data_IF_592269663639
#
_entry.id   IF_592269663639
#
_cell.length_a   1.000
_cell.length_b   1.000
_cell.length_c   1.000
_cell.angle_alpha   90.00
_cell.angle_beta   90.00
_cell.angle_gamma   90.00
#
_symmetry.space_group_name_H-M   'P 1'
#
loop_
_entity.id
_entity.type
_entity.pdbx_description
1 polymer ?
#
# COMPACT_ATOMS: atom_id res chain seq x y z
N UNK A 1 -12.60 61.11 -19.24
CA UNK A 1 -13.84 60.46 -18.39
C UNK A 1 -14.48 59.32 -18.81
N UNK A 2 -14.12 58.74 -17.66
CA UNK A 2 -14.66 57.13 -17.33
C UNK A 2 -14.91 57.19 -15.92
N UNK A 3 -16.40 57.48 -15.05
CA UNK A 3 -16.17 56.78 -13.64
C UNK A 3 -15.52 55.53 -13.01
N UNK A 4 -15.37 55.84 -11.80
CA UNK A 4 -14.61 54.23 -11.52
C UNK A 4 -15.45 53.59 -10.57
N UNK A 5 -15.29 52.45 -10.69
CA UNK A 5 -16.14 50.66 -10.38
C UNK A 5 -15.46 50.95 -9.01
N UNK A 6 -17.05 51.04 -8.07
CA UNK A 6 -16.41 50.47 -6.78
C UNK A 6 -16.06 49.24 -6.11
N UNK A 7 -15.07 49.06 -5.71
CA UNK A 7 -14.82 47.32 -5.38
C UNK A 7 -15.34 47.05 -4.05
N UNK A 8 -16.21 46.32 -3.83
CA UNK A 8 -17.17 45.34 -2.68
C UNK A 8 -16.34 44.91 -1.93
N UNK A 9 -16.15 45.58 -0.78
CA UNK A 9 -15.77 44.81 0.50
C UNK A 9 -15.92 43.22 1.06
N UNK A 10 -15.17 42.76 0.76
CA UNK A 10 -15.73 41.39 1.39
C UNK A 10 -15.89 41.29 3.26
N UNK A 11 -17.24 41.38 3.63
CA UNK A 11 -17.26 41.65 5.34
C UNK A 11 -17.06 40.16 5.89
N UNK A 12 -16.25 40.10 6.82
CA UNK A 12 -15.89 38.83 7.35
C UNK A 12 -17.22 37.87 8.23
N UNK A 13 -17.55 36.66 8.37
CA UNK A 13 -18.79 36.02 8.80
C UNK A 13 -18.38 36.60 10.54
N UNK A 14 -18.98 37.69 11.43
CA UNK A 14 -19.07 37.25 12.65
C UNK A 14 -20.33 37.85 13.25
N UNK A 15 -20.93 38.32 12.07
CA UNK A 15 -22.48 38.81 12.46
C UNK A 15 -24.10 38.66 11.53
N UNK A 16 -24.37 37.11 12.10
CA UNK A 16 -25.33 36.89 11.72
C UNK A 16 -26.37 35.96 12.68
N UNK A 17 -26.49 36.35 13.55
CA UNK A 17 -26.87 35.73 14.41
C UNK A 17 -27.86 36.88 15.78
N UNK A 18 -28.69 37.02 15.23
CA UNK A 18 -29.78 38.14 16.25
C UNK A 18 -31.12 38.23 15.05
N UNK A 19 -32.31 38.01 15.43
CA UNK A 19 -33.76 38.73 14.89
C UNK A 19 -34.17 37.99 13.50
N UNK A 20 -34.32 36.31 14.06
CA UNK A 20 -35.94 36.05 13.68
C UNK A 20 -36.56 34.88 14.93
N UNK A 21 -37.35 35.76 15.40
CA UNK A 21 -37.99 34.91 16.45
C UNK A 21 -39.08 34.13 15.29
N UNK A 22 -38.64 32.34 15.86
CA UNK A 22 -39.56 31.09 15.35
C UNK A 22 -39.70 30.70 16.59
N UNK A 23 -40.92 30.37 17.55
CA UNK A 23 -41.17 29.65 18.28
C UNK A 23 -41.41 27.86 18.00
N UNK A 24 -40.85 27.04 17.63
CA UNK A 24 -41.00 25.82 17.46
C UNK A 24 -41.49 25.45 18.31
N UNK A 25 -42.87 25.50 17.94
CA UNK A 25 -44.07 24.63 18.45
C UNK A 25 -43.90 23.07 17.78
N UNK A 26 -43.02 22.26 19.29
CA UNK A 26 -43.04 20.84 19.16
C UNK A 26 -45.07 20.33 18.93
N UNK A 27 -45.38 20.33 17.72
CA UNK A 27 -45.81 19.23 17.37
C UNK A 27 -45.63 18.01 17.39
N UNK A 28 -45.71 17.12 17.40
CA UNK A 28 -46.00 15.35 17.78
C UNK A 28 -47.06 15.12 16.89
N UNK A 29 -46.35 14.50 15.64
CA UNK A 29 -47.82 13.76 15.32
C UNK A 29 -47.84 12.37 15.43
N UNK A 30 -48.86 12.24 16.32
CA UNK A 30 -49.57 11.06 17.37
C UNK A 30 -49.65 9.73 15.94
N UNK A 31 -48.69 8.93 15.74
CA UNK A 31 -48.57 8.11 14.79
C UNK A 31 -50.03 7.08 15.55
N UNK A 32 -50.97 6.16 15.22
CA UNK A 32 -51.64 5.31 15.60
C UNK A 32 -50.89 4.21 15.88
N UNK A 33 -50.59 3.68 17.62
CA UNK A 33 -50.19 2.53 17.74
C UNK A 33 -50.56 1.27 16.63
N UNK A 34 -49.90 0.19 16.19
CA UNK A 34 -50.51 -0.81 15.74
C UNK A 34 -51.64 -1.28 16.92
N UNK A 35 -52.94 -1.96 16.37
CA UNK A 35 -53.71 -2.46 17.12
C UNK A 35 -52.98 -4.21 17.57
N UNK A 36 -53.29 -4.30 19.02
CA UNK A 36 -52.35 -5.80 19.41
C UNK A 36 -52.85 -6.72 18.73
N UNK A 37 -52.36 -7.46 17.71
CA UNK A 37 -52.47 -8.87 17.33
C UNK A 37 -52.65 -9.65 17.85
N UNK A 38 -53.13 -10.66 18.32
CA UNK A 38 -53.39 -11.76 19.31
C UNK A 38 -51.58 -12.31 19.61
N UNK A 39 -51.06 -12.24 20.66
CA UNK A 39 -49.53 -13.08 20.57
C UNK A 39 -49.92 -14.55 20.82
N UNK A 40 -49.79 -14.67 19.35
CA UNK A 40 -49.67 -16.50 19.09
C UNK A 40 -48.25 -16.84 19.66
N UNK A 41 -48.65 -17.58 20.81
CA UNK A 41 -47.31 -18.41 21.81
C UNK A 41 -46.84 -18.94 21.21
N UNK A 42 -45.63 -18.60 20.07
CA UNK A 42 -44.59 -19.44 20.05
C UNK A 42 -43.92 -20.18 21.30
N UNK A 43 -44.40 -21.19 21.39
CA UNK A 43 -43.29 -22.59 22.22
C UNK A 43 -42.40 -23.00 21.56
N UNK A 44 -41.28 -22.41 21.67
CA UNK A 44 -40.33 -22.70 21.89
C UNK A 44 -39.87 -24.69 22.44
N UNK A 45 -39.95 -25.49 21.19
CA UNK A 45 -39.58 -26.70 21.83
C UNK A 45 -38.29 -27.06 22.77
N UNK A 46 -38.62 -27.48 23.53
CA UNK A 46 -37.13 -26.92 24.85
C UNK A 46 -36.61 -28.62 24.59
N UNK A 47 -36.54 -28.98 23.74
CA UNK A 47 -35.06 -30.51 23.67
C UNK A 47 -33.71 -29.48 24.11
N UNK A 48 -33.57 -30.24 25.16
CA UNK A 48 -31.91 -29.51 25.28
C UNK A 48 -31.02 -30.30 24.39
N UNK A 49 -30.37 -29.47 23.42
CA UNK A 49 -29.26 -29.49 22.60
C UNK A 49 -28.36 -29.79 23.13
N UNK A 50 -28.32 -31.08 22.44
CA UNK A 50 -26.75 -32.08 22.26
C UNK A 50 -25.40 -31.49 22.75
N UNK A 51 -24.87 -30.92 23.70
CA UNK A 51 -23.32 -30.07 23.62
C UNK A 51 -22.85 -30.43 21.92
N UNK A 52 -22.18 -29.53 21.83
CA UNK A 52 -21.50 -29.27 20.46
C UNK A 52 -20.11 -30.38 20.75
N UNK A 53 -19.80 -31.71 19.63
CA UNK A 53 -18.80 -32.74 19.80
C UNK A 53 -18.02 -31.83 20.53
N UNK A 54 -17.20 -32.23 21.78
CA UNK A 54 -15.87 -31.51 22.09
C UNK A 54 -14.92 -31.64 21.65
N UNK A 55 -14.32 -30.05 20.89
CA UNK A 55 -13.15 -30.20 19.90
C UNK A 55 -12.08 -31.17 21.22
N UNK A 56 -12.08 -32.24 20.22
CA UNK A 56 -10.80 -33.44 20.50
C UNK A 56 -9.52 -32.23 20.78
N UNK A 57 -9.10 -32.45 22.08
CA UNK A 57 -7.88 -32.10 22.35
C UNK A 57 -6.58 -32.94 21.83
N UNK A 58 -6.72 -32.65 20.90
CA UNK A 58 -5.41 -33.14 19.78
C UNK A 58 -4.39 -32.29 20.42
N UNK A 59 -3.34 -32.60 21.19
CA UNK A 59 -2.36 -31.90 21.98
C UNK A 59 -2.03 -30.69 21.39
N UNK A 60 -1.92 -29.64 21.61
CA UNK A 60 -1.46 -27.81 20.71
C UNK A 60 -0.30 -28.68 21.05
N UNK A 61 0.58 -28.79 20.14
CA UNK A 61 2.19 -28.95 20.28
C UNK A 61 2.69 -27.65 19.87
N UNK A 62 3.87 -27.10 20.41
CA UNK A 62 3.83 -26.05 19.37
C UNK A 62 5.01 -25.94 18.41
N UNK A 63 4.14 -25.55 17.34
CA UNK A 63 5.03 -26.22 15.67
C UNK A 63 6.00 -25.43 15.62
N UNK A 64 7.20 -25.74 15.78
CA UNK A 64 8.37 -24.18 15.36
C UNK A 64 8.11 -23.17 14.46
N UNK A 65 8.57 -22.17 14.95
CA UNK A 65 8.51 -20.94 14.19
C UNK A 65 8.60 -20.39 12.59
N UNK A 66 7.57 -20.52 12.22
CA UNK A 66 7.70 -20.74 10.73
C UNK A 66 8.58 -20.11 9.78
N UNK A 67 9.35 -20.09 9.19
CA UNK A 67 10.21 -18.98 8.53
C UNK A 67 9.57 -17.72 7.69
N UNK A 68 10.35 -16.21 8.03
CA UNK A 68 9.64 -15.08 7.76
C UNK A 68 9.44 -15.27 6.03
N UNK A 69 8.11 -14.73 5.30
CA UNK A 69 7.35 -15.22 4.37
C UNK A 69 7.19 -13.75 4.09
N UNK A 70 7.22 -13.32 2.46
CA UNK A 70 6.82 -11.78 1.75
C UNK A 70 6.54 -12.28 0.47
N UNK A 71 4.83 -11.95 0.50
CA UNK A 71 4.26 -11.89 -1.33
C UNK A 71 5.13 -10.53 -1.31
N UNK A 72 5.31 -10.92 -3.19
CA UNK A 72 5.57 -9.80 -3.72
C UNK A 72 4.65 -9.77 -5.43
N UNK A 73 4.31 -8.91 -5.49
CA UNK A 73 3.23 -8.95 -6.73
C UNK A 73 3.54 -7.24 -7.69
N UNK A 74 4.51 -7.86 -9.08
CA UNK A 74 4.65 -7.04 -9.85
C UNK A 74 3.83 -7.15 -11.05
N UNK A 75 3.63 -5.49 -11.52
CA UNK A 75 2.46 -5.04 -11.76
C UNK A 75 3.04 -4.20 -12.77
N UNK A 76 2.68 -4.29 -14.07
CA UNK A 76 3.07 -3.07 -15.28
C UNK A 76 3.17 -1.72 -15.44
N UNK A 77 3.69 -0.95 -13.95
CA UNK A 77 4.56 0.21 -14.25
C UNK A 77 5.76 0.02 -14.43
N UNK A 78 6.50 1.09 -14.79
CA UNK A 78 7.63 1.16 -15.24
C UNK A 78 8.51 1.12 -13.51
N UNK A 79 9.91 0.46 -13.52
CA UNK A 79 10.48 -0.09 -12.19
C UNK A 79 10.73 -1.23 -11.85
N UNK A 80 10.77 -1.76 -13.10
CA UNK A 80 11.15 -3.91 -13.31
C UNK A 80 12.72 -3.60 -12.34
N UNK A 81 13.98 -3.00 -12.48
CA UNK A 81 14.86 -2.88 -11.50
C UNK A 81 14.44 -2.84 -10.14
N UNK A 82 13.72 -2.12 -9.51
CA UNK A 82 13.37 -2.45 -8.11
C UNK A 82 12.47 -3.39 -7.92
N UNK A 83 12.11 -3.93 -8.74
CA UNK A 83 11.23 -6.09 -8.28
C UNK A 83 12.33 -6.33 -7.97
N UNK A 84 13.19 -6.59 -9.14
CA UNK A 84 14.28 -7.63 -9.49
C UNK A 84 15.92 -7.57 -8.41
N UNK A 85 15.84 -6.20 -7.84
CA UNK A 85 16.77 -5.95 -6.68
C UNK A 85 15.92 -6.57 -5.41
N UNK A 86 14.93 -6.03 -4.97
CA UNK A 86 14.32 -6.61 -3.69
C UNK A 86 14.28 -8.14 -3.82
N UNK A 87 14.06 -8.89 -4.72
CA UNK A 87 13.61 -10.23 -5.08
C UNK A 87 15.33 -11.04 -4.76
N UNK A 88 16.16 -10.62 -5.19
CA UNK A 88 18.27 -10.91 -4.88
C UNK A 88 18.23 -10.82 -3.47
N UNK A 89 17.55 -9.32 -2.64
CA UNK A 89 17.99 -9.02 -1.43
C UNK A 89 17.37 -9.93 -0.59
N UNK A 90 15.87 -10.22 -0.77
CA UNK A 90 15.17 -11.32 0.35
C UNK A 90 15.82 -12.39 0.05
N UNK A 91 15.99 -13.33 -1.14
CA UNK A 91 16.57 -14.20 -1.68
C UNK A 91 18.08 -14.50 -0.73
N UNK A 92 18.92 -13.49 -0.58
CA UNK A 92 20.28 -13.26 0.05
C UNK A 92 19.89 -13.46 1.49
N UNK A 93 19.02 -12.58 2.27
CA UNK A 93 18.42 -12.74 3.81
C UNK A 93 17.20 -14.38 3.82
N UNK A 94 17.40 -15.01 3.56
CA UNK A 94 16.80 -16.46 3.10
C UNK A 94 15.51 -16.17 3.73
N UNK A 95 14.60 -15.26 3.45
CA UNK A 95 13.15 -15.19 3.05
C UNK A 95 12.48 -15.69 2.43
N UNK A 96 11.28 -16.67 2.57
CA UNK A 96 10.83 -17.60 1.68
C UNK A 96 9.76 -16.38 0.78
N UNK A 97 9.49 -16.40 -0.42
CA UNK A 97 9.12 -15.19 -1.12
C UNK A 97 8.14 -15.81 -2.28
N UNK A 98 6.81 -15.28 -2.42
CA UNK A 98 6.01 -15.55 -3.20
C UNK A 98 5.59 -14.82 -3.87
N UNK A 99 6.00 -15.10 -5.58
CA UNK A 99 5.97 -14.15 -6.45
C UNK A 99 5.12 -14.28 -7.37
N UNK A 100 3.87 -13.44 -7.64
CA UNK A 100 2.96 -13.01 -9.05
C UNK A 100 3.68 -11.93 -9.62
N UNK A 101 3.48 -11.98 -11.25
CA UNK A 101 3.77 -11.42 -12.23
C UNK A 101 2.85 -10.98 -13.03
N UNK A 102 2.32 -10.04 -13.01
CA UNK A 102 0.84 -9.75 -13.72
C UNK A 102 1.64 -9.53 -15.75
N UNK A 103 0.41 -9.76 -16.12
CA UNK A 103 0.82 -9.82 -17.75
C UNK A 103 1.51 -8.49 -18.39
N UNK A 104 0.64 -7.64 -17.75
CA UNK A 104 1.13 -6.36 -18.37
C UNK A 104 2.80 -6.16 -17.57
N UNK A 105 2.88 -6.17 -16.47
CA UNK A 105 4.45 -6.36 -16.12
C UNK A 105 5.32 -7.37 -16.89
N UNK A 106 5.08 -8.37 -17.48
CA UNK A 106 5.93 -9.39 -18.47
C UNK A 106 6.42 -8.33 -20.03
N UNK A 107 5.12 -7.53 -20.26
CA UNK A 107 5.34 -6.61 -21.44
C UNK A 107 6.59 -5.60 -21.07
N UNK A 108 6.39 -4.87 -19.78
CA UNK A 108 7.40 -3.98 -19.00
C UNK A 108 8.74 -4.94 -19.07
N UNK A 109 8.79 -5.66 -18.19
CA UNK A 109 10.32 -6.20 -17.92
C UNK A 109 11.00 -6.38 -19.08
N UNK A 110 10.74 -6.63 -20.68
CA UNK A 110 11.09 -6.87 -22.11
C UNK A 110 11.94 -5.61 -22.15
N UNK A 111 11.55 -4.38 -21.85
CA UNK A 111 12.16 -2.88 -22.29
C UNK A 111 13.37 -2.65 -21.24
N UNK A 112 12.65 -3.00 -20.11
CA UNK A 112 13.77 -2.52 -18.50
C UNK A 112 14.68 -3.42 -18.05
N UNK A 113 15.04 -4.28 -18.85
CA UNK A 113 15.92 -5.52 -18.18
C UNK A 113 15.95 -6.66 -19.72
N UNK A 114 17.56 -7.17 -19.59
CA UNK A 114 17.89 -8.03 -19.87
C UNK A 114 17.32 -9.33 -19.24
N UNK A 115 17.00 -9.76 -17.88
CA UNK A 115 16.50 -11.02 -17.24
C UNK A 115 15.07 -11.47 -18.29
N UNK A 116 15.89 -12.46 -18.30
CA UNK A 116 14.54 -13.47 -18.75
C UNK A 116 13.51 -13.14 -17.45
N UNK A 117 12.19 -13.80 -17.60
CA UNK A 117 11.04 -13.94 -16.77
C UNK A 117 11.51 -15.43 -16.27
N UNK A 118 11.84 -15.77 -16.31
CA UNK A 118 12.83 -17.16 -15.96
C UNK A 118 13.90 -17.27 -15.14
N UNK A 119 14.09 -16.26 -15.34
CA UNK A 119 15.54 -15.79 -14.09
C UNK A 119 14.63 -14.82 -13.18
N UNK A 120 14.19 -14.09 -13.58
CA UNK A 120 13.16 -13.18 -12.70
C UNK A 120 12.43 -14.18 -11.54
N UNK A 121 11.81 -15.07 -12.19
CA UNK A 121 11.02 -16.44 -11.18
C UNK A 121 12.35 -17.15 -10.17
N UNK A 122 13.22 -17.54 -10.83
CA UNK A 122 13.89 -18.25 -10.02
C UNK A 122 14.47 -17.62 -9.14
N UNK A 123 14.21 -16.25 -8.93
CA UNK A 123 14.90 -15.72 -7.48
C UNK A 123 14.03 -15.31 -6.17
N UNK A 124 12.38 -16.26 -6.71
CA UNK A 124 11.84 -16.60 -5.66
C UNK A 124 11.29 -17.90 -5.21
N UNK A 125 10.81 -17.73 -4.06
CA UNK A 125 10.84 -19.31 -3.67
C UNK A 125 9.57 -20.53 -4.22
N UNK A 126 8.27 -19.58 -4.26
CA UNK A 126 7.02 -20.10 -5.54
C UNK A 126 6.61 -18.88 -5.93
N UNK A 127 5.89 -19.64 -7.40
CA UNK A 127 6.06 -18.80 -8.73
C UNK A 127 4.13 -19.31 -8.89
N UNK A 128 3.29 -17.90 -9.06
CA UNK A 128 1.88 -17.92 -9.41
C UNK A 128 1.61 -16.80 -10.47
N UNK A 129 0.73 -17.55 -11.46
CA UNK A 129 -0.19 -16.84 -12.16
C UNK A 129 -0.64 -15.91 -11.40
N UNK A 130 -1.24 -14.69 -12.09
CA UNK A 130 -2.07 -13.57 -11.78
C UNK A 130 -3.48 -14.38 -11.91
N UNK A 131 -3.85 -15.55 -12.74
CA UNK A 131 -5.36 -16.10 -12.55
C UNK A 131 -5.24 -16.95 -11.45
N UNK A 132 -4.55 -17.83 -10.95
CA UNK A 132 -4.38 -18.79 -9.77
C UNK A 132 -5.15 -18.22 -8.47
N UNK A 133 -6.07 -18.12 -8.32
CA UNK A 133 -6.84 -17.63 -7.44
C UNK A 133 -7.45 -18.75 -6.03
N UNK A 134 -6.64 -20.09 -6.21
CA UNK A 134 -6.54 -20.70 -6.03
C UNK A 134 -5.19 -20.88 -5.02
N UNK A 135 -4.00 -20.20 -5.19
CA UNK A 135 -3.03 -20.03 -4.82
C UNK A 135 -2.63 -19.83 -3.04
N UNK A 136 -2.31 -20.58 -2.50
CA UNK A 136 -2.07 -20.02 -0.97
C UNK A 136 -2.62 -18.56 -0.61
N UNK A 137 -1.45 -17.83 -0.87
CA UNK A 137 -1.93 -16.71 -0.70
C UNK A 137 -3.25 -15.64 -0.62
N UNK A 138 -3.57 -16.20 -1.73
CA UNK A 138 -5.39 -16.13 -1.49
C UNK A 138 -6.03 -16.03 -0.54
N UNK A 139 -5.89 -16.97 0.47
CA UNK A 139 -6.38 -17.11 1.73
C UNK A 139 -5.85 -16.68 2.89
N UNK A 140 -6.61 -16.14 4.14
CA UNK A 140 -5.65 -15.08 4.95
C UNK A 140 -5.25 -16.45 6.55
N UNK A 141 -5.94 -17.78 5.96
CA UNK A 141 -4.64 -18.72 6.54
C UNK A 141 -4.05 -19.26 6.29
N UNK A 142 -3.52 -19.00 5.07
CA UNK A 142 -1.86 -18.81 4.84
C UNK A 142 -1.49 -17.55 5.73
N UNK A 143 -0.02 -17.89 6.59
CA UNK A 143 0.41 -17.12 7.15
C UNK A 143 1.35 -16.40 6.22
N UNK A 144 1.76 -15.01 6.07
CA UNK A 144 2.63 -14.15 5.49
C UNK A 144 2.82 -13.34 6.47
N UNK A 145 4.24 -12.34 6.47
CA UNK A 145 4.69 -11.54 7.41
C UNK A 145 4.21 -9.66 6.73
N UNK A 146 4.03 -9.80 5.26
CA UNK A 146 3.45 -8.92 4.40
C UNK A 146 3.47 -8.90 2.94
N UNK A 147 2.84 -7.87 2.56
CA UNK A 147 3.05 -7.77 1.19
C UNK A 147 3.48 -6.85 0.55
N UNK A 148 4.49 -6.93 -0.82
CA UNK A 148 5.22 -5.98 -1.16
C UNK A 148 5.01 -5.70 -2.80
N UNK A 149 3.88 -4.47 -3.14
CA UNK A 149 3.48 -4.62 -4.49
C UNK A 149 4.35 -3.78 -5.34
N UNK A 150 5.73 -4.02 -6.04
CA UNK A 150 6.75 -3.63 -6.63
C UNK A 150 7.37 -3.96 -8.43
N UNK A 151 7.18 -2.97 -9.68
CA UNK A 151 6.19 -1.54 -8.92
C UNK A 151 4.78 -1.74 -8.98
N UNK A 152 3.77 -0.48 -8.43
CA UNK A 152 2.60 -0.82 -8.75
C UNK A 152 2.24 0.45 -9.48
N UNK A 153 1.28 -0.23 -10.62
CA UNK A 153 0.32 0.51 -11.51
C UNK A 153 -0.57 1.25 -11.29
N UNK A 154 -1.10 1.80 -11.25
CA UNK A 154 -2.45 2.74 -10.99
C UNK A 154 -3.67 1.85 -11.17
N UNK A 155 -3.57 1.10 -11.95
CA UNK A 155 -4.58 -0.02 -12.19
C UNK A 155 -4.87 -0.96 -11.27
N UNK A 156 -3.36 -1.63 -10.49
CA UNK A 156 -3.52 -1.95 -9.84
C UNK A 156 -3.96 -1.70 -8.32
N UNK A 157 -3.43 -0.03 -8.52
CA UNK A 157 -3.73 0.52 -6.92
C UNK A 157 -5.34 0.76 -6.62
N UNK A 158 -5.82 1.32 -8.25
CA UNK A 158 -7.05 1.18 -8.10
C UNK A 158 -8.15 -0.09 -7.69
N UNK A 159 -7.85 -0.79 -8.45
CA UNK A 159 -8.22 -2.94 -8.05
C UNK A 159 -7.80 -3.12 -6.23
N UNK A 160 -7.15 -2.80 -5.93
CA UNK A 160 -6.99 -3.21 -3.99
C UNK A 160 -7.85 -1.68 -3.76
N UNK A 161 -7.90 -0.93 -3.88
CA UNK A 161 -8.78 0.39 -3.20
C UNK A 161 -9.97 -0.69 -3.37
N UNK A 162 -10.93 -1.03 -4.79
CA UNK A 162 -11.84 -1.18 -4.46
C UNK A 162 -12.88 -2.47 -4.49
N UNK A 163 -11.30 -3.51 -3.60
CA UNK A 163 -11.94 -4.79 -3.27
C UNK A 163 -12.70 -5.45 -4.45
N UNK A 164 -11.91 -5.22 -5.76
CA UNK A 164 -12.89 -6.12 -6.52
C UNK A 164 -11.95 -7.26 -6.85
N UNK A 165 -10.79 -7.24 -6.63
CA UNK A 165 -9.81 -8.83 -6.50
C UNK A 165 -9.99 -9.81 -7.73
N UNK A 166 -9.88 -8.89 -8.88
CA UNK A 166 -10.22 -9.79 -10.48
C UNK A 166 -8.82 -10.58 -10.63
N UNK A 167 -7.91 -10.99 -9.48
CA UNK A 167 -6.52 -10.87 -9.88
C UNK A 167 -5.95 -11.73 -8.58
N UNK A 168 -4.86 -12.61 -8.76
CA UNK A 168 -4.67 -12.79 -7.30
C UNK A 168 -4.16 -11.48 -6.37
N UNK A 169 -3.14 -10.77 -7.40
CA UNK A 169 -2.54 -9.95 -6.71
C UNK A 169 -3.29 -8.86 -6.35
N UNK A 170 -4.23 -8.41 -6.69
CA UNK A 170 -5.29 -7.57 -6.01
C UNK A 170 -6.02 -8.57 -4.76
N UNK A 171 -6.68 -9.88 -5.15
CA UNK A 171 -6.69 -10.73 -3.99
C UNK A 171 -5.28 -10.76 -2.63
N UNK A 172 -4.19 -11.16 -3.31
CA UNK A 172 -3.57 -11.08 -2.29
C UNK A 172 -3.18 -10.00 -1.14
N UNK A 173 -3.52 -8.70 -2.07
CA UNK A 173 -3.34 -7.36 -1.17
C UNK A 173 -4.46 -6.99 -0.63
N UNK A 174 -5.74 -7.83 -1.10
CA UNK A 174 -7.18 -7.75 -0.09
C UNK A 174 -7.36 -8.62 1.53
N UNK A 175 -6.58 -9.19 1.11
CA UNK A 175 -6.04 -10.29 2.14
C UNK A 175 -4.75 -9.96 3.21
N UNK A 176 -3.40 -9.41 2.39
CA UNK A 176 -2.94 -8.72 3.41
C UNK A 176 -3.64 -7.45 4.64
N UNK A 177 -4.59 -6.73 3.87
CA UNK A 177 -5.30 -5.73 4.45
C UNK A 177 -6.12 -6.43 5.78
N UNK A 178 -7.39 -7.09 5.33
CA UNK A 178 -8.02 -7.53 6.11
C UNK A 178 -7.46 -8.79 7.12
N UNK A 179 -6.48 -9.12 6.88
CA UNK A 179 -5.62 -9.80 7.87
C UNK A 179 -4.83 -8.55 8.81
N UNK A 180 -4.64 -7.21 8.42
CA UNK A 180 -4.02 -6.21 9.29
C UNK A 180 -2.02 -6.49 9.08
N UNK A 181 -2.05 -7.06 8.05
CA UNK A 181 -0.85 -7.11 7.42
C UNK A 181 0.06 -6.09 7.33
N UNK A 182 1.43 -5.94 6.93
CA UNK A 182 2.25 -4.71 6.28
C UNK A 182 1.87 -4.96 4.89
N UNK A 183 1.22 -4.06 4.16
CA UNK A 183 1.13 -3.74 2.75
C UNK A 183 2.17 -2.81 2.02
N UNK A 184 2.71 -3.06 1.32
CA UNK A 184 3.83 -1.99 0.67
C UNK A 184 3.36 -2.02 -0.67
N UNK A 185 3.21 -0.46 -1.26
CA UNK A 185 2.84 -0.06 -2.69
C UNK A 185 3.74 0.61 -3.24
N UNK A 186 4.53 0.22 -3.90
CA UNK A 186 5.38 1.29 -4.80
C UNK A 186 4.82 1.77 -5.82
N UNK A 187 4.08 2.62 -5.82
CA UNK A 187 3.49 3.87 -6.53
C UNK A 187 4.09 4.28 -7.64
N UNK A 188 4.12 3.71 -8.91
CA UNK A 188 5.25 4.48 -10.41
C UNK A 188 4.16 5.09 -11.33
N UNK A 189 3.71 6.50 -11.09
CA UNK A 189 2.86 7.44 -12.26
C UNK A 189 3.49 8.97 -11.95
N UNK A 190 3.61 9.96 -12.93
CA UNK A 190 3.96 10.95 -13.26
C UNK A 190 2.99 11.50 -14.64
N UNK A 191 2.32 12.45 -14.23
CA UNK A 191 1.92 13.54 -13.10
C UNK A 191 0.99 12.47 -12.87
N UNK A 192 -0.05 13.08 -11.01
CA UNK A 192 -0.77 12.32 -10.98
C UNK A 192 -2.41 13.05 -10.72
N UNK A 193 -2.85 12.48 -11.16
CA UNK A 193 -4.34 12.61 -11.06
C UNK A 193 -5.27 12.41 -9.50
N UNK A 194 -6.35 13.23 -9.68
CA UNK A 194 -7.14 13.44 -8.53
C UNK A 194 -7.77 11.72 -8.16
N UNK A 195 -7.84 10.98 -9.23
CA UNK A 195 -8.00 9.36 -9.30
C UNK A 195 -6.97 8.85 -8.43
N UNK A 196 -5.70 9.22 -9.20
CA UNK A 196 -4.96 8.50 -8.14
C UNK A 196 -4.27 9.10 -6.32
N UNK A 197 -4.51 10.24 -6.22
CA UNK A 197 -4.20 10.99 -5.06
C UNK A 197 -5.41 10.10 -4.16
N UNK A 198 -6.57 10.34 -4.16
CA UNK A 198 -8.05 9.65 -3.85
C UNK A 198 -7.70 8.50 -3.29
N UNK A 199 -7.19 7.44 -4.65
CA UNK A 199 -7.09 6.04 -4.58
C UNK A 199 -5.56 5.88 -3.11
N UNK A 200 -4.69 6.27 -3.56
CA UNK A 200 -3.06 6.25 -2.67
C UNK A 200 -3.78 6.94 -0.66
N UNK A 201 -4.67 8.16 -0.80
CA UNK A 201 -5.36 8.34 0.74
C UNK A 201 -5.82 7.18 1.09
N UNK A 202 -6.81 7.06 0.21
CA UNK A 202 -8.13 5.59 1.00
C UNK A 202 -6.97 4.84 0.92
N UNK A 203 -6.69 3.99 0.48
CA UNK A 203 -5.26 2.82 0.60
C UNK A 203 -4.16 2.76 2.07
N UNK A 204 -3.66 4.73 1.99
CA UNK A 204 -3.22 5.06 3.34
C UNK A 204 -3.67 5.10 4.73
N UNK A 205 -4.72 5.41 4.15
CA UNK A 205 -5.56 5.46 5.58
C UNK A 205 -6.66 3.89 5.98
N UNK A 206 -6.39 2.71 5.27
CA UNK A 206 -6.94 1.17 5.26
C UNK A 206 -5.61 0.51 5.80
N UNK A 207 -4.28 1.09 6.11
CA UNK A 207 -3.07 0.83 6.09
C UNK A 207 -2.31 0.23 5.52
N UNK A 208 -2.17 0.36 4.53
CA UNK A 208 -1.26 0.34 3.08
C UNK A 208 -0.29 1.41 3.45
N UNK A 209 1.09 1.25 3.09
CA UNK A 209 1.97 2.50 2.78
C UNK A 209 2.43 2.42 1.59
N UNK A 210 2.02 3.82 1.23
CA UNK A 210 2.44 4.39 -0.25
C UNK A 210 3.08 5.05 -0.29
N UNK A 211 4.42 3.99 -1.17
CA UNK A 211 6.20 4.46 -1.50
C UNK A 211 6.15 4.69 -3.02
N UNK A 212 5.81 5.87 -3.25
CA UNK A 212 6.18 6.16 -4.65
C UNK A 212 8.21 6.02 -4.80
N UNK A 213 8.65 5.31 -5.65
CA UNK A 213 10.41 5.57 -5.79
C UNK A 213 10.69 6.36 -5.77
N UNK A 214 10.75 7.66 -5.23
CA UNK A 214 11.73 8.93 -5.19
C UNK A 214 13.00 8.45 -4.89
N UNK A 215 13.73 8.77 -6.17
CA UNK A 215 15.33 8.97 -5.71
C UNK A 215 15.90 9.81 -4.36
N UNK A 216 16.32 9.30 -3.90
CA UNK A 216 17.29 9.98 -2.90
C UNK A 216 18.60 10.50 -3.13
N UNK A 217 18.62 11.69 -3.23
CA UNK A 217 20.29 12.16 -3.99
C UNK A 217 21.24 12.42 -2.85
N UNK A 218 20.66 12.93 -1.19
CA UNK A 218 21.71 13.00 -0.19
C UNK A 218 22.61 12.01 -0.12
N UNK A 219 22.49 10.70 -0.99
CA UNK A 219 23.57 9.99 -0.93
C UNK A 219 24.89 9.97 -2.14
N UNK A 220 24.43 10.90 -2.88
CA UNK A 220 25.18 11.39 -3.96
C UNK A 220 25.39 9.64 -4.63
N UNK A 221 24.94 9.06 -5.33
CA UNK A 221 24.57 7.91 -5.81
C UNK A 221 25.49 8.13 -6.92
N UNK A 222 26.91 6.94 -7.03
CA UNK A 222 27.57 7.23 -8.28
C UNK A 222 26.70 6.46 -9.35
N UNK A 223 25.98 5.25 -9.62
CA UNK A 223 25.17 4.57 -10.00
C UNK A 223 23.41 4.76 -10.12
N UNK A 224 22.87 4.39 -10.93
CA UNK A 224 21.36 3.77 -10.90
C UNK A 224 20.90 3.02 -10.10
N UNK A 225 22.10 1.70 -10.04
CA UNK A 225 22.05 1.07 -9.10
C UNK A 225 21.86 1.29 -7.55
N UNK A 226 22.94 1.96 -7.44
CA UNK A 226 22.63 2.58 -6.02
C UNK A 226 21.46 3.25 -5.60
N UNK A 227 20.68 3.97 -6.40
CA UNK A 227 19.88 5.08 -6.54
C UNK A 227 18.42 3.72 -6.15
N UNK A 228 18.53 2.40 -7.07
CA UNK A 228 17.59 1.60 -6.80
C UNK A 228 17.86 0.66 -4.98
N UNK A 229 18.78 0.35 -5.07
CA UNK A 229 19.43 -0.19 -4.08
C UNK A 229 19.24 0.84 -2.44
N UNK A 230 19.29 1.93 -2.43
CA UNK A 230 18.69 3.06 -1.16
C UNK A 230 17.11 2.66 -1.64
N UNK A 231 16.59 2.52 -2.84
CA UNK A 231 14.77 3.08 -2.74
C UNK A 231 14.47 1.57 -1.90
N UNK A 232 14.67 -0.10 -2.25
CA UNK A 232 14.80 -1.00 -1.76
C UNK A 232 15.04 -1.34 -0.56
N UNK A 233 16.10 -0.82 -0.03
CA UNK A 233 16.30 -0.82 1.41
C UNK A 233 15.40 -0.09 2.03
N UNK A 234 15.01 0.84 1.56
CA UNK A 234 13.83 1.83 2.23
C UNK A 234 12.25 0.98 2.64
N UNK A 235 12.33 0.27 1.64
CA UNK A 235 10.99 -0.93 1.42
C UNK A 235 11.01 -2.30 2.37
N UNK A 236 12.42 -2.57 2.64
CA UNK A 236 12.71 -3.92 3.63
C UNK A 236 12.58 -2.87 4.95
N UNK A 237 12.82 -2.09 5.11
CA UNK A 237 12.42 -1.05 6.28
C UNK A 237 11.34 -0.98 6.79
N UNK A 238 10.83 -0.43 6.23
CA UNK A 238 9.32 -0.74 6.11
C UNK A 238 8.28 -1.50 6.17
N UNK A 239 9.13 -2.82 5.74
CA UNK A 239 8.66 -4.35 5.72
C UNK A 239 9.02 -4.69 7.49
N UNK A 240 10.03 -3.59 8.31
CA UNK A 240 10.41 -4.38 9.41
C UNK A 240 11.19 -5.27 9.59
N UNK A 241 12.23 -5.38 7.69
CA UNK A 241 13.92 -6.36 7.69
C UNK A 241 14.55 -5.02 7.47
N UNK A 242 15.82 -5.33 8.31
CA UNK A 242 16.87 -3.96 8.58
C UNK A 242 17.82 -5.05 7.98
N UNK A 243 18.29 -4.71 6.74
CA UNK A 243 19.98 -4.49 5.97
C UNK A 243 20.88 -3.52 5.95
N UNK A 244 21.81 -4.06 6.35
CA UNK A 244 23.94 -2.84 5.88
C UNK A 244 23.85 -2.27 4.69
N UNK A 245 23.02 -2.91 3.64
CA UNK A 245 23.21 -2.59 2.34
C UNK A 245 22.72 -1.17 1.80
N UNK A 246 22.88 -0.52 2.36
CA UNK A 246 22.55 0.68 1.39
C UNK A 246 22.64 2.11 2.87
N UNK A 247 23.12 3.10 2.24
CA UNK A 247 23.25 4.32 3.33
C UNK A 247 22.06 4.66 4.45
N UNK A 248 22.46 5.00 5.60
CA UNK A 248 21.09 5.48 6.53
C UNK A 248 21.51 7.28 6.67
N UNK A 249 21.06 7.64 6.38
CA UNK A 249 20.88 9.29 7.29
C UNK A 249 20.80 9.06 8.21
N UNK A 250 22.02 9.88 9.14
CA UNK A 250 22.70 9.92 10.21
C UNK A 250 23.30 11.60 10.34
N UNK A 251 22.73 12.60 9.38
CA UNK A 251 22.30 13.73 9.61
C UNK A 251 23.41 14.65 8.58
N UNK A 252 23.85 15.99 8.09
CA UNK A 252 25.10 16.35 7.61
C UNK A 252 26.14 16.10 8.76
N UNK A 253 26.84 15.45 8.02
CA UNK A 253 28.68 15.73 8.67
C UNK A 253 28.76 16.83 8.63
N UNK A 254 29.47 17.41 9.88
CA UNK A 254 29.43 18.82 9.55
C UNK A 254 31.17 18.29 9.92
N UNK A 255 31.72 18.78 8.39
CA UNK A 255 33.37 18.23 7.99
C UNK A 255 33.05 19.67 7.99
N UNK A 256 34.28 20.50 9.66
CA UNK A 256 34.95 21.34 9.14
C UNK A 256 35.93 21.82 7.89
N UNK A 257 35.70 23.13 7.71
CA UNK A 257 36.35 23.31 6.11
C UNK A 257 35.91 22.93 5.00
N UNK A 258 34.95 23.28 4.27
CA UNK A 258 34.91 23.45 2.95
C UNK A 258 35.79 24.17 2.59
N UNK A 259 36.97 23.76 1.53
CA UNK A 259 38.20 24.35 1.34
C UNK A 259 37.45 24.39 -0.38
N UNK A 260 36.38 25.99 -0.40
CA UNK A 260 36.14 25.90 -1.67
C UNK A 260 37.04 25.23 -3.10
N UNK A 261 37.09 24.53 -4.01
CA UNK A 261 38.20 24.38 -5.01
C UNK A 261 37.97 26.18 -5.42
N UNK A 262 39.49 26.40 -5.99
CA UNK A 262 39.50 28.02 -6.56
C UNK A 262 39.03 28.14 -7.63
N UNK A 263 38.31 29.04 -7.73
CA UNK A 263 37.88 29.12 -9.26
C UNK A 263 38.43 29.43 -10.17
N UNK A 264 38.69 28.46 -11.18
CA UNK A 264 39.83 28.56 -12.38
C UNK A 264 38.66 29.49 -13.29
N UNK A 265 39.67 31.00 -13.34
CA UNK A 265 39.53 31.89 -14.02
C UNK A 265 39.64 31.51 -15.41
N UNK A 266 38.12 31.36 -16.44
CA UNK A 266 38.29 31.39 -17.88
C UNK A 266 38.18 32.58 -18.16
N UNK A 267 39.77 32.52 -18.46
CA UNK A 267 40.76 33.70 -19.04
C UNK A 267 39.89 33.79 -20.63
N UNK A 268 39.30 34.76 -21.43
CA UNK A 268 39.27 35.03 -22.67
C UNK A 268 40.55 33.98 -23.43
N UNK A 269 39.74 33.80 -24.43
CA UNK A 269 40.58 33.81 -26.02
C UNK A 269 39.30 33.73 -27.06
N UNK A 270 39.52 35.37 -27.86
CA UNK A 270 38.86 35.48 -28.91
C UNK A 270 38.84 34.60 -30.27
#
# INVERSE_FOLDING_TARGET
MRKPTQLRRIQSPSKLLSARGLQCQRQNPLFPLPKQTSRRSFTVPSKPLSPPPAFASSSIHQVPSRPRRIVVGITGATGAPYAIALLRLLRQLGIETHVVISKWALATLKYETTMTEEQIRSLAYANYTARDVSAPIASGSFQHDGMVIVPCSMKTLAAVRSGYCDDLISRAADVTLKENRRLLMAVRETPLSDVHLDNMLFLRRAGAIIFPPVPAFYTNPDSLEDVVDQSVGRMLDLMGIHTDGFERWDGFKKNKSVVRPAQTNIASHA
#
